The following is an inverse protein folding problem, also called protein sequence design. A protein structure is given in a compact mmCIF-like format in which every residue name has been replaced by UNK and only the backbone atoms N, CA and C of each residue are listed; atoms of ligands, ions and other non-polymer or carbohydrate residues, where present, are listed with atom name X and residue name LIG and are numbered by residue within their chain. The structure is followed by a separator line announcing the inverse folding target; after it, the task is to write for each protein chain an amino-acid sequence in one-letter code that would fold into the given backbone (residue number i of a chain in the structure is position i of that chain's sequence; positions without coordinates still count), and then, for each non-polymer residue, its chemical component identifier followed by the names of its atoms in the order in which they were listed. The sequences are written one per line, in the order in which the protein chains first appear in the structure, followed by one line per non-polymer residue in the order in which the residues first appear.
data_IF_852887013192
#
_entry.id   IF_852887013192
#
_cell.length_a   1.000
_cell.length_b   1.000
_cell.length_c   1.000
_cell.angle_alpha   90.00
_cell.angle_beta   90.00
_cell.angle_gamma   90.00
#
_symmetry.space_group_name_H-M   'P 1'
#
loop_
_entity.id
_entity.type
_entity.pdbx_description
1 polymer ?
#
# COMPACT_ATOMS: atom_id res chain seq x y z
N UNK A 1 9.80 22.96 6.54
CA UNK A 1 9.32 22.80 5.91
C UNK A 1 9.05 21.69 4.97
N UNK A 2 10.43 20.90 4.72
CA UNK A 2 10.69 19.42 4.03
C UNK A 2 9.73 18.60 4.81
N UNK A 3 10.01 18.20 5.96
CA UNK A 3 9.36 16.74 6.53
C UNK A 3 8.25 16.67 7.04
N UNK A 4 7.31 18.35 6.79
CA UNK A 4 5.69 18.80 6.64
C UNK A 4 5.46 17.92 5.83
N UNK A 5 6.43 18.55 4.40
CA UNK A 5 5.83 17.93 2.97
C UNK A 5 5.55 16.71 3.02
N UNK A 6 7.25 16.03 3.40
CA UNK A 6 6.96 15.17 3.40
C UNK A 6 5.76 13.66 4.01
N UNK A 7 5.91 14.48 4.91
CA UNK A 7 4.07 13.93 5.69
C UNK A 7 2.78 14.53 5.45
N UNK A 8 2.90 15.40 4.58
CA UNK A 8 1.50 15.80 4.08
C UNK A 8 1.47 15.31 3.03
N UNK A 9 2.34 14.93 1.82
CA UNK A 9 2.21 13.81 0.82
C UNK A 9 1.81 12.07 1.51
N UNK A 10 2.38 12.33 2.46
CA UNK A 10 2.14 11.06 2.92
C UNK A 10 0.62 10.13 3.63
N UNK A 11 0.02 11.54 4.01
CA UNK A 11 -1.13 11.48 4.18
C UNK A 11 -1.97 11.24 2.67
N UNK A 12 -1.73 12.38 2.24
CA UNK A 12 -2.50 12.37 0.31
C UNK A 12 -2.56 10.75 0.13
N UNK A 13 -1.24 9.87 -0.05
CA UNK A 13 -1.33 8.38 -0.74
C UNK A 13 -1.77 7.80 0.14
N UNK A 14 -1.85 7.53 1.53
CA UNK A 14 -2.91 7.35 2.57
C UNK A 14 -4.26 7.16 1.93
N UNK A 15 -4.87 8.11 1.70
CA UNK A 15 -6.22 8.70 1.19
C UNK A 15 -6.65 7.88 -0.45
N UNK A 16 -5.45 8.37 -1.19
CA UNK A 16 -5.27 7.80 -2.69
C UNK A 16 -5.72 5.91 -2.39
N UNK A 17 -4.77 5.26 -1.13
CA UNK A 17 -4.81 3.55 -1.40
C UNK A 17 -6.17 3.59 -0.73
N UNK A 18 -6.67 4.46 -0.24
CA UNK A 18 -8.09 3.79 0.84
C UNK A 18 -9.27 4.29 -0.25
N UNK A 19 -8.72 5.33 -1.23
CA UNK A 19 -10.00 5.51 -2.44
C UNK A 19 -10.09 4.15 -3.36
N UNK A 20 -8.74 3.93 -4.02
CA UNK A 20 -8.78 2.68 -3.97
C UNK A 20 -9.21 1.12 -3.58
N UNK A 21 -8.68 0.95 -2.46
CA UNK A 21 -9.57 -0.03 -1.56
C UNK A 21 -10.93 -0.16 -1.39
N UNK A 22 -11.67 1.35 -1.52
CA UNK A 22 -13.25 1.68 -1.35
C UNK A 22 -13.74 1.02 -2.82
N UNK A 23 -13.52 1.34 -3.77
CA UNK A 23 -13.06 0.68 -5.83
C UNK A 23 -13.00 -0.86 -5.45
N UNK A 24 -11.85 -0.88 -4.99
CA UNK A 24 -12.13 -2.95 -4.41
C UNK A 24 -13.08 -3.45 -3.77
N UNK A 25 -13.75 -2.54 -2.58
CA UNK A 25 -14.64 -3.52 -2.01
C UNK A 25 -16.23 -3.25 -2.26
N UNK A 26 -16.00 -2.20 -3.62
CA UNK A 26 -17.55 -2.12 -4.28
C UNK A 26 -17.82 -2.53 -5.46
N UNK A 27 -16.84 -3.70 -6.08
CA UNK A 27 -17.33 -4.26 -7.27
C UNK A 27 -17.30 -5.37 -6.87
N UNK A 28 -18.32 -6.42 -7.56
CA UNK A 28 -18.49 -7.63 -7.15
C UNK A 28 -17.47 -9.02 -8.04
N UNK A 29 -17.20 -8.25 -8.95
CA UNK A 29 -16.21 -9.07 -9.40
C UNK A 29 -14.58 -8.94 -9.07
N UNK A 30 -14.24 -9.62 -8.77
CA UNK A 30 -12.75 -10.12 -8.21
C UNK A 30 -11.45 -9.26 -8.82
N UNK A 31 -11.81 -9.43 -10.24
CA UNK A 31 -10.88 -9.45 -11.56
C UNK A 31 -10.89 -7.61 -11.65
N UNK A 32 -12.08 -6.85 -11.74
CA UNK A 32 -12.38 -5.58 -12.23
C UNK A 32 -12.34 -5.03 -10.72
N UNK A 33 -12.32 -5.24 -9.76
CA UNK A 33 -12.24 -5.03 -8.28
C UNK A 33 -10.91 -4.94 -8.41
N UNK A 34 -9.80 -5.55 -8.43
CA UNK A 34 -8.30 -6.03 -8.42
C UNK A 34 -7.63 -5.09 -9.48
N UNK A 35 -8.31 -4.61 -10.85
CA UNK A 35 -7.85 -3.85 -11.83
C UNK A 35 -8.38 -2.12 -11.50
N UNK A 36 -9.77 -2.12 -10.60
CA UNK A 36 -9.73 -0.33 -10.11
C UNK A 36 -9.07 -0.45 -8.65
N UNK A 37 -8.70 -1.15 -8.11
CA UNK A 37 -7.79 -0.88 -6.97
C UNK A 37 -6.29 0.07 -7.30
N UNK A 38 -5.84 -0.34 -8.70
CA UNK A 38 -4.73 0.82 -9.30
C UNK A 38 -4.96 2.40 -9.19
N UNK A 39 -6.26 2.94 -8.91
CA UNK A 39 -6.48 4.13 -8.73
C UNK A 39 -5.60 5.10 -7.73
N UNK A 40 -5.43 3.82 -6.75
CA UNK A 40 -4.69 4.51 -5.87
C UNK A 40 -3.37 4.81 -6.27
N UNK A 41 -2.30 3.71 -6.46
CA UNK A 41 -0.93 3.88 -7.04
C UNK A 41 -1.08 4.64 -8.22
N UNK A 42 -1.67 4.71 -9.19
CA UNK A 42 -2.07 6.18 -10.30
C UNK A 42 -2.17 7.01 -10.07
N UNK A 43 -2.90 7.41 -8.94
CA UNK A 43 -2.98 8.86 -8.69
C UNK A 43 -1.63 9.28 -7.91
N UNK A 44 -1.40 8.65 -6.88
CA UNK A 44 0.45 8.38 -6.13
C UNK A 44 1.50 8.61 -6.94
N UNK A 45 1.53 8.25 -7.90
CA UNK A 45 2.91 8.22 -8.84
C UNK A 45 2.38 9.40 -10.09
N UNK A 46 1.00 9.75 -10.53
CA UNK A 46 0.98 10.95 -11.36
C UNK A 46 1.15 12.47 -10.30
N UNK A 47 0.75 12.23 -9.31
CA UNK A 47 0.88 13.47 -8.02
C UNK A 47 2.47 14.06 -7.44
N UNK A 48 3.07 12.52 -7.25
CA UNK A 48 3.72 12.61 -6.49
C UNK A 48 4.08 12.18 -5.67
N UNK A 49 2.70 11.96 -4.69
CA UNK A 49 2.79 11.52 -3.26
C UNK A 49 3.71 10.28 -2.54
N UNK A 50 3.83 10.40 -1.47
CA UNK A 50 4.87 9.51 -0.95
C UNK A 50 4.26 8.54 -0.32
N UNK A 51 4.28 7.07 -1.11
CA UNK A 51 3.33 5.77 -0.26
C UNK A 51 4.93 5.32 0.23
N UNK A 52 4.52 4.82 1.30
CA UNK A 52 5.67 4.42 2.15
C UNK A 52 6.48 3.04 1.19
N UNK A 53 5.56 1.89 0.67
CA UNK A 53 5.61 0.81 0.01
C UNK A 53 6.44 1.15 -1.18
N UNK A 54 6.12 1.90 -1.92
CA UNK A 54 6.97 2.73 -3.14
C UNK A 54 8.02 3.34 -2.75
N UNK A 55 8.44 4.18 -1.98
CA UNK A 55 9.99 4.67 -1.18
C UNK A 55 10.68 4.01 -0.60
N UNK A 56 9.91 2.97 0.18
CA UNK A 56 10.84 2.28 0.69
C UNK A 56 11.81 1.30 -0.66
N UNK A 57 11.64 1.11 -1.56
CA UNK A 57 12.42 0.74 -2.80
C UNK A 57 13.48 1.63 -2.72
N UNK A 58 13.45 2.70 -2.84
CA UNK A 58 14.71 3.61 -2.63
C UNK A 58 15.50 3.84 -1.24
N UNK A 59 15.68 3.29 -0.17
CA UNK A 59 16.56 3.61 0.57
C UNK A 59 18.03 3.46 0.57
N UNK A 60 18.51 1.68 -0.44
CA UNK A 60 19.66 1.48 -0.79
C UNK A 60 20.09 2.72 -1.60
N UNK A 61 19.29 3.52 -2.27
CA UNK A 61 20.18 4.38 -2.79
C UNK A 61 20.33 5.77 -2.43
N UNK A 62 19.21 5.72 -1.27
CA UNK A 62 19.13 7.24 -0.30
C UNK A 62 19.78 7.43 0.47
N UNK A 63 20.54 6.22 1.19
CA UNK A 63 21.26 5.73 2.77
C UNK A 63 20.33 5.87 4.17
N UNK A 64 21.25 6.22 5.39
CA UNK A 64 19.86 5.39 5.85
C UNK A 64 19.24 6.84 6.69
N UNK A 65 19.82 7.88 6.68
CA UNK A 65 19.24 9.14 6.74
C UNK A 65 17.86 9.39 6.40
N UNK A 66 17.63 8.52 5.08
CA UNK A 66 16.30 8.41 4.78
C UNK A 66 15.49 7.71 4.88
N UNK A 67 15.65 6.72 6.35
CA UNK A 67 14.90 6.30 7.33
C UNK A 67 14.07 7.10 7.78
N UNK A 68 14.26 8.27 8.14
CA UNK A 68 13.35 9.10 8.80
C UNK A 68 12.04 9.56 8.02
N UNK A 69 12.44 10.01 6.71
CA UNK A 69 11.76 10.36 6.14
C UNK A 69 10.73 8.99 5.83
N UNK A 70 11.00 8.12 5.82
CA UNK A 70 10.11 6.99 5.72
C UNK A 70 8.99 6.50 6.86
N UNK A 71 9.71 6.76 7.79
CA UNK A 71 8.92 6.65 9.14
C UNK A 71 7.73 7.89 9.18
N UNK A 72 8.06 9.37 8.99
CA UNK A 72 7.34 9.79 8.38
C UNK A 72 6.25 10.10 7.51
N UNK A 73 6.55 9.04 6.58
CA UNK A 73 5.80 8.83 5.00
C UNK A 73 4.93 7.71 5.31
N UNK A 74 5.11 6.77 6.34
CA UNK A 74 4.45 5.52 7.19
C UNK A 74 3.00 5.92 7.91
N UNK A 75 3.66 7.25 8.68
CA UNK A 75 2.52 7.66 9.77
C UNK A 75 1.71 8.33 8.97
N UNK A 76 2.05 9.21 7.82
CA UNK A 76 1.38 9.97 6.83
C UNK A 76 0.25 8.97 6.43
N UNK A 77 1.03 7.83 5.47
CA UNK A 77 0.01 6.41 5.23
C UNK A 77 -1.02 6.56 6.04
N UNK A 78 -0.81 6.11 7.29
CA UNK A 78 -1.81 5.85 8.54
C UNK A 78 -2.82 6.86 8.32
N UNK A 79 -2.30 8.29 9.01
CA UNK A 79 -3.15 9.16 8.97
C UNK A 79 -3.89 9.20 7.79
N UNK A 80 -3.29 9.16 6.60
CA UNK A 80 -4.32 9.02 5.37
C UNK A 80 -5.57 8.12 5.88
N UNK A 81 -5.32 7.16 6.03
CA UNK A 81 -6.17 6.01 6.16
C UNK A 81 -7.64 6.02 6.92
N UNK A 82 -7.08 6.80 8.13
CA UNK A 82 -7.64 6.95 9.44
C UNK A 82 -8.39 7.99 8.94
N UNK A 83 -8.44 9.14 7.97
CA UNK A 83 -9.00 10.40 7.45
C UNK A 83 -10.28 9.80 7.00
N UNK A 84 -9.78 8.78 5.87
CA UNK A 84 -10.34 8.42 4.97
C UNK A 84 -11.84 7.76 5.16
N UNK A 85 -11.21 6.78 6.10
CA UNK A 85 -12.22 6.05 7.05
C UNK A 85 -13.09 7.02 7.96
N UNK A 86 -12.62 7.86 8.34
CA UNK A 86 -13.29 8.96 9.60
C UNK A 86 -14.38 9.45 8.79
N UNK A 87 -14.16 10.07 6.89
CA UNK A 87 -15.11 10.82 6.30
C UNK A 87 -16.04 10.15 5.76
N UNK A 88 -15.82 8.69 5.72
CA UNK A 88 -16.28 7.55 4.85
C UNK A 88 -17.55 7.29 5.86
N UNK A 89 -17.47 7.30 7.13
CA UNK A 89 -18.02 7.02 8.33
C UNK A 89 -19.04 7.96 8.60
N UNK A 90 -19.25 9.46 7.93
CA UNK A 90 -20.00 10.43 7.61
C UNK A 90 -21.00 10.40 6.58
N UNK A 91 -21.12 8.95 5.68
CA UNK A 91 -21.66 8.96 4.40
C UNK A 91 -22.26 7.43 4.72
N UNK A 92 -23.81 7.71 4.16
CA UNK A 92 -24.24 6.09 3.95
C UNK A 92 -23.56 5.04 3.18
N UNK A 93 -22.04 5.07 2.78
CA UNK A 93 -21.64 3.99 2.02
C UNK A 93 -20.66 3.27 3.85
N UNK A 94 -20.37 3.51 4.19
CA UNK A 94 -19.37 3.38 5.45
C UNK A 94 -20.02 1.75 5.68
N UNK A 95 -21.18 1.48 6.47
CA UNK A 95 -22.07 0.02 6.87
C UNK A 95 -21.29 -0.66 5.73
N UNK A 96 -22.18 -0.77 4.51
CA UNK A 96 -21.65 -1.70 3.51
C UNK A 96 -20.23 -2.05 3.45
N UNK A 97 -19.29 -1.16 2.75
CA UNK A 97 -17.90 -0.90 2.70
C UNK A 97 -17.35 -1.54 4.12
N UNK A 98 -17.83 -1.71 5.21
CA UNK A 98 -17.54 -2.21 6.44
C UNK A 98 -17.53 -3.64 6.41
N UNK A 99 -19.01 -3.86 6.42
CA UNK A 99 -19.36 -5.54 5.96
C UNK A 99 -18.64 -6.54 5.25
N UNK A 100 -18.51 -5.75 3.96
CA UNK A 100 -17.62 -6.62 3.14
C UNK A 100 -16.26 -6.88 3.88
N UNK A 101 -15.32 -5.89 3.80
CA UNK A 101 -14.17 -5.69 4.77
C UNK A 101 -13.97 -6.39 5.95
N UNK A 102 -15.29 -6.93 6.98
CA UNK A 102 -14.73 -7.71 8.00
C UNK A 102 -14.34 -9.16 7.37
N UNK A 103 -14.62 -9.80 6.76
CA UNK A 103 -14.52 -11.37 6.61
C UNK A 103 -13.22 -11.06 5.84
N UNK A 104 -12.03 -10.13 5.41
CA UNK A 104 -11.43 -9.95 4.92
C UNK A 104 -10.43 -9.97 6.05
N UNK A 105 -10.51 -8.59 6.75
CA UNK A 105 -9.90 -8.07 7.73
C UNK A 105 -9.67 -9.86 9.04
N UNK A 106 -11.26 -9.98 9.30
CA UNK A 106 -10.63 -11.49 10.06
C UNK A 106 -9.57 -12.69 9.20
N UNK A 107 -9.72 -13.05 7.92
CA UNK A 107 -8.99 -13.86 7.62
C UNK A 107 -7.74 -13.35 7.95
N UNK A 108 -7.17 -11.82 7.81
CA UNK A 108 -6.02 -11.44 7.88
C UNK A 108 -5.33 -11.31 9.13
N UNK A 109 -5.88 -11.12 10.15
CA UNK A 109 -5.47 -11.43 11.53
C UNK A 109 -6.03 -12.75 11.94
N UNK A 110 -6.40 -13.44 11.23
CA UNK A 110 -6.01 -14.92 11.85
C UNK A 110 -5.29 -15.38 11.45
N UNK A 111 -4.37 -15.03 10.57
CA UNK A 111 -3.24 -15.65 9.50
C UNK A 111 -1.86 -15.57 10.72
N UNK A 112 -0.97 -16.56 10.72
CA UNK A 112 0.13 -16.40 11.00
C UNK A 112 1.25 -15.60 10.40
N UNK A 113 2.03 -15.08 11.52
CA UNK A 113 3.06 -13.81 11.02
C UNK A 113 3.90 -13.98 10.43
N UNK A 114 4.37 -15.53 9.98
CA UNK A 114 5.16 -15.89 9.09
C UNK A 114 4.27 -15.93 7.39
N UNK A 115 3.20 -16.70 7.72
CA UNK A 115 2.99 -16.29 6.17
C UNK A 115 2.36 -14.61 6.07
N UNK A 116 2.12 -14.05 6.77
CA UNK A 116 2.13 -12.23 6.17
C UNK A 116 3.49 -11.79 5.89
N UNK A 117 4.16 -11.93 6.71
CA UNK A 117 5.91 -11.93 6.07
C UNK A 117 6.16 -12.18 4.77
N UNK A 118 5.57 -13.42 4.30
CA UNK A 118 5.84 -13.71 2.86
C UNK A 118 4.85 -13.29 1.79
N UNK A 119 3.79 -13.17 2.60
CA UNK A 119 2.93 -12.68 1.46
C UNK A 119 3.17 -11.25 0.83
N UNK A 120 3.86 -10.32 2.28
CA UNK A 120 3.98 -8.97 2.08
C UNK A 120 5.64 -8.79 1.44
N UNK A 121 6.01 -9.60 1.17
CA UNK A 121 7.53 -9.98 0.30
C UNK A 121 7.06 -10.04 -0.96
N UNK A 122 6.54 -10.25 -1.37
CA UNK A 122 5.90 -10.59 -2.74
C UNK A 122 4.66 -9.40 -3.09
N UNK A 123 3.97 -9.02 -2.09
CA UNK A 123 3.15 -8.21 -2.36
C UNK A 123 4.46 -6.91 -3.00
N UNK A 124 5.39 -6.27 -2.38
CA UNK A 124 6.14 -5.45 -2.63
C UNK A 124 7.42 -5.60 -3.81
N UNK A 125 7.34 -6.90 -4.14
CA UNK A 125 8.59 -7.20 -5.44
C UNK A 125 7.22 -6.80 -6.37
N UNK A 126 5.89 -7.00 -6.31
CA UNK A 126 5.50 -6.34 -7.35
C UNK A 126 5.29 -4.69 -7.28
N UNK A 127 5.31 -4.27 -6.06
CA UNK A 127 4.82 -2.96 -5.66
C UNK A 127 6.04 -1.91 -7.10
N UNK A 128 7.50 -2.76 -6.32
CA UNK A 128 8.52 -2.11 -6.98
C UNK A 128 8.73 -1.91 -8.44
N UNK A 129 8.43 -3.57 -9.22
CA UNK A 129 8.10 -3.33 -10.58
C UNK A 129 6.89 -2.54 -11.03
N UNK A 130 6.14 -2.06 -10.43
CA UNK A 130 4.77 -1.14 -10.73
C UNK A 130 5.73 0.32 -10.16
N UNK A 131 6.38 0.87 -9.13
CA UNK A 131 6.96 1.73 -9.23
C UNK A 131 7.99 2.19 -10.13
N UNK A 132 8.85 1.24 -9.91
CA UNK A 132 10.49 1.34 -10.78
C UNK A 132 9.89 1.86 -12.39
N UNK A 133 9.34 0.83 -12.90
CA UNK A 133 8.59 0.46 -14.35
C UNK A 133 8.21 1.99 -14.51
N UNK A 134 7.19 2.70 -13.59
CA UNK A 134 6.55 3.80 -14.23
C UNK A 134 7.90 4.63 -14.18
N UNK A 135 8.99 4.95 -13.19
CA UNK A 135 9.88 5.48 -13.75
C UNK A 135 10.79 5.67 -14.55
N UNK A 136 10.69 4.11 -15.22
CA UNK A 136 11.81 4.24 -16.25
C UNK A 136 11.29 3.96 -18.06
N UNK A 137 10.06 3.53 -17.90
CA UNK A 137 9.64 3.00 -18.85
C UNK A 137 9.28 5.19 -19.81
N UNK A 138 9.58 4.77 -20.99
CA UNK A 138 9.90 6.21 -21.89
C UNK A 138 8.27 6.78 -22.08
N UNK A 139 7.17 5.40 -22.25
CA UNK A 139 6.13 5.88 -23.00
C UNK A 139 4.99 5.95 -22.16
N UNK A 140 3.70 6.52 -21.93
CA UNK A 140 3.34 6.84 -21.03
C UNK A 140 1.85 5.37 -20.78
N UNK A 141 1.56 4.69 -21.59
CA UNK A 141 0.97 3.02 -21.87
C UNK A 141 1.53 2.59 -21.18
N UNK A 142 3.35 2.29 -21.39
CA UNK A 142 3.71 1.45 -21.04
C UNK A 142 3.75 1.43 -18.79
N UNK A 143 3.89 3.01 -18.82
CA UNK A 143 4.13 3.70 -17.19
C UNK A 143 2.87 3.23 -16.49
N UNK A 144 1.44 3.37 -17.05
CA UNK A 144 0.29 3.08 -16.34
C UNK A 144 0.01 1.31 -16.62
N UNK A 145 0.39 0.82 -17.68
CA UNK A 145 0.19 -0.99 -17.39
C UNK A 145 0.97 -0.99 -16.53
N UNK A 146 2.43 -0.63 -16.22
CA UNK A 146 3.05 -1.37 -15.22
C UNK A 146 2.74 -0.89 -13.88
N UNK A 147 1.81 -0.14 -13.56
CA UNK A 147 1.03 0.03 -12.03
C UNK A 147 0.17 -0.86 -12.35
N UNK A 148 -0.86 -0.74 -13.26
CA UNK A 148 -1.90 -1.90 -13.67
C UNK A 148 -1.75 -3.17 -13.05
N UNK A 149 -0.39 -4.17 -13.76
CA UNK A 149 -0.03 -5.34 -13.48
C UNK A 149 0.35 -5.25 -12.28
N UNK A 150 1.25 -4.61 -11.62
CA UNK A 150 1.59 -4.46 -9.94
C UNK A 150 0.70 -4.69 -8.97
N UNK A 151 -0.24 -3.92 -9.43
CA UNK A 151 -1.35 -3.98 -8.52
C UNK A 151 -2.65 -5.37 -8.22
N UNK A 152 -2.92 -5.03 -9.70
CA UNK A 152 -3.91 -6.18 -9.83
C UNK A 152 -3.23 -7.47 -9.30
N UNK A 153 -2.33 -7.64 -10.03
CA UNK A 153 -1.59 -9.13 -9.43
C UNK A 153 -1.27 -9.29 -7.89
N UNK A 154 -0.86 -8.27 -7.13
CA UNK A 154 -0.86 -8.23 -5.81
C UNK A 154 -2.18 -8.67 -5.53
N UNK A 155 -3.29 -8.06 -5.98
CA UNK A 155 -4.54 -7.87 -5.31
C UNK A 155 -4.90 -9.18 -5.50
N UNK A 156 -5.02 -9.34 -6.40
CA UNK A 156 -5.31 -11.24 -7.16
C UNK A 156 -4.83 -12.12 -6.45
N UNK A 157 -3.89 -12.01 -6.09
CA UNK A 157 -2.59 -13.17 -5.47
C UNK A 157 -3.36 -13.58 -3.86
N UNK A 158 -4.04 -12.36 -3.26
CA UNK A 158 -3.70 -12.23 -1.70
C UNK A 158 -3.04 -11.54 -1.08
N UNK A 159 -2.24 -10.94 -1.87
CA UNK A 159 -0.78 -10.28 -1.29
C UNK A 159 -1.11 -9.21 -0.28
N UNK A 160 0.11 -9.37 1.09
CA UNK A 160 -0.51 -8.29 1.61
C UNK A 160 0.64 -7.34 1.91
N UNK A 161 -0.47 -5.70 1.52
CA UNK A 161 0.30 -4.24 1.29
C UNK A 161 -0.14 -3.74 2.75
N UNK A 162 1.00 -3.25 3.85
CA UNK A 162 0.62 -2.76 4.54
C UNK A 162 -0.20 -1.27 4.66
N UNK A 163 -0.11 -0.26 3.66
CA UNK A 163 -1.01 1.23 3.88
C UNK A 163 -2.51 0.50 3.53
N UNK A 164 -2.62 -0.67 2.54
CA UNK A 164 -4.39 -1.30 2.35
C UNK A 164 -4.72 -1.49 3.28
N UNK A 165 -3.59 -2.34 4.22
CA UNK A 165 -4.13 -3.12 5.92
C UNK A 165 -4.82 -2.33 6.59
N UNK A 166 -3.42 -1.12 6.56
CA UNK A 166 -4.35 0.01 7.20
C UNK A 166 -5.57 1.12 7.16
N UNK A 167 -5.66 0.83 6.00
CA UNK A 167 -7.58 1.44 5.79
C UNK A 167 -8.10 0.08 5.84
N UNK A 168 -8.51 -0.95 5.58
CA UNK A 168 -9.18 -2.02 5.86
C UNK A 168 -9.46 -2.08 7.63
N UNK A 169 -8.42 -2.63 8.10
CA UNK A 169 -8.14 -2.60 9.60
C UNK A 169 -9.07 -1.63 9.95
N UNK A 170 -8.94 0.20 9.78
CA UNK A 170 -9.85 0.87 10.15
C UNK A 170 -11.20 1.10 9.53
N UNK A 171 -11.41 0.92 8.47
CA UNK A 171 -12.63 0.90 8.05
C UNK A 171 -13.44 -0.44 9.17
N UNK A 172 -12.76 -1.15 9.20
CA UNK A 172 -13.88 -2.53 10.19
C UNK A 172 -13.66 -2.02 11.53
N UNK A 173 -12.93 -0.95 12.31
CA UNK A 173 -12.61 -0.48 13.44
C UNK A 173 -11.49 -1.72 14.30
N UNK A 174 -11.17 -2.36 13.63
CA UNK A 174 -10.43 -3.38 14.05
C UNK A 174 -9.16 -3.56 14.75
N UNK A 175 -8.60 -1.72 15.18
CA UNK A 175 -7.62 -2.07 15.94
C UNK A 175 -7.47 -2.85 17.05
N UNK A 176 -6.47 -3.42 17.06
CA UNK A 176 -6.23 -4.16 18.48
C UNK A 176 -4.46 -4.40 18.85
N UNK A 177 -4.41 -4.76 19.73
CA UNK A 177 -2.97 -5.14 19.61
C UNK A 177 -1.89 -6.36 18.65
N UNK A 178 -2.91 -7.54 18.24
CA UNK A 178 -2.62 -8.19 17.34
C UNK A 178 -2.59 -7.19 15.93
N UNK A 179 -3.32 -6.85 15.74
CA UNK A 179 -3.51 -5.83 14.15
C UNK A 179 -2.74 -4.81 14.01
N UNK A 180 -1.92 -4.14 15.41
CA UNK A 180 -0.45 -3.70 15.10
C UNK A 180 0.65 -4.74 15.10
N UNK A 181 0.54 -5.40 15.85
CA UNK A 181 1.82 -6.68 15.56
C UNK A 181 1.79 -7.11 14.13
N UNK A 182 0.61 -7.59 13.30
CA UNK A 182 0.32 -7.74 12.01
C UNK A 182 0.87 -6.22 11.14
N UNK A 183 0.56 -5.41 11.21
CA UNK A 183 0.79 -4.23 10.79
C UNK A 183 2.49 -3.96 10.37
N UNK A 184 3.25 -3.77 11.65
CA UNK A 184 4.48 -4.57 12.03
C UNK A 184 5.12 -5.55 10.91
N UNK A 185 4.61 -6.95 11.18
CA UNK A 185 4.90 -7.58 10.19
C UNK A 185 5.25 -7.24 8.81
N UNK A 186 3.74 -7.39 8.67
CA UNK A 186 3.53 -6.72 7.15
C UNK A 186 4.32 -5.75 6.52
N UNK A 187 4.88 -4.49 7.75
CA UNK A 187 5.73 -3.06 7.23
C UNK A 187 6.83 -4.26 6.72
N UNK A 188 7.32 -4.75 7.64
CA UNK A 188 9.18 -5.05 7.80
C UNK A 188 9.03 -6.44 6.44
N UNK A 189 7.84 -7.01 5.80
CA UNK A 189 8.07 -7.95 4.75
C UNK A 189 7.41 -7.08 3.56
N UNK A 190 7.06 -5.77 3.39
CA UNK A 190 7.17 -5.57 2.37
C UNK A 190 8.29 -4.53 2.23
N UNK A 191 9.45 -3.93 3.48
CA UNK A 191 9.97 -3.32 3.11
C UNK A 191 11.44 -4.50 2.68
N UNK A 192 11.26 -5.78 3.11
CA UNK A 192 12.40 -6.92 2.54
C UNK A 192 11.97 -6.75 1.39
N UNK A 193 10.31 -7.23 0.84
CA UNK A 193 10.25 -7.64 -0.67
C UNK A 193 10.99 -6.16 -1.84
N UNK A 194 10.58 -4.81 -1.74
CA UNK A 194 10.71 -3.89 -2.01
C UNK A 194 12.36 -3.28 -2.28
N UNK A 195 12.98 -3.89 -1.25
CA UNK A 195 14.47 -3.79 -1.36
C UNK A 195 15.16 -5.04 -2.06
N UNK A 196 14.46 -5.85 -2.31
CA UNK A 196 15.41 -7.22 -2.52
C UNK A 196 15.86 -7.18 -4.09
N UNK A 197 14.74 -6.55 -5.23
CA UNK A 197 15.19 -5.96 -6.18
C UNK A 197 16.48 -5.17 -7.22
N UNK A 198 16.03 -4.16 -6.19
CA UNK A 198 17.76 -3.40 -5.81
C UNK A 198 18.77 -4.07 -5.32
N UNK A 199 18.95 -4.31 -4.41
CA UNK A 199 19.78 -5.42 -3.62
C UNK A 199 20.72 -5.65 -4.66
N UNK A 200 19.59 -7.17 -5.60
CA UNK A 200 20.55 -7.72 -6.12
C UNK A 200 20.67 -7.04 -7.01
N UNK A 201 19.74 -6.16 -8.10
CA UNK A 201 20.98 -5.57 -9.03
C UNK A 201 22.00 -4.44 -8.66
N UNK A 202 22.18 -3.80 -7.76
CA UNK A 202 23.66 -3.45 -6.86
C UNK A 202 24.96 -4.45 -6.81
N UNK A 203 24.17 -5.78 -6.66
CA UNK A 203 25.44 -6.46 -6.05
C UNK A 203 26.01 -7.13 -7.12
N UNK A 204 25.15 -7.56 -8.56
CA UNK A 204 25.78 -7.75 -9.57
C UNK A 204 25.90 -7.39 -10.67
N UNK A 205 25.49 -5.71 -10.99
CA UNK A 205 26.08 -4.51 -11.49
C UNK A 205 27.66 -4.74 -11.50
#
# INVERSE_FOLDING_TARGET
MKSLRTFVYGIMAGICVSIGGTAYLSIDNEIVAALFFTTGLFAISNYGFNLFTGKVCYLIDNGPKYLWDLLLIWFGNLGGALIATALLGLTRAHPALAATAAPLVAAKLGDGLLSIFILSVFCNILIFIAVDGYRILPDALGRYLALFLGVAVFALSGFEHCVANMYFISLTGSWSAEAVLFIIVNTIGNSVGGLLVPAVKKVFK
#
